data_IF_736866208058
#
_entry.id   IF_736866208058
#
_cell.length_a   1.000
_cell.length_b   1.000
_cell.length_c   1.000
_cell.angle_alpha   90.00
_cell.angle_beta   90.00
_cell.angle_gamma   90.00
#
_symmetry.space_group_name_H-M   'P 1'
#
loop_
_entity.id
_entity.type
_entity.pdbx_description
1 polymer ?
#
# COMPACT_ATOMS: atom_id res chain seq x y z
N UNK A 1 2.73 35.84 2.26
CA UNK A 1 2.80 35.62 3.93
C UNK A 1 4.12 34.60 4.36
N UNK A 2 5.01 35.07 4.97
CA UNK A 2 6.30 34.56 5.66
C UNK A 2 5.78 33.82 6.86
N UNK A 3 5.57 32.25 7.22
CA UNK A 3 5.05 32.03 8.54
C UNK A 3 6.26 31.98 9.37
N UNK A 4 6.10 32.48 10.32
CA UNK A 4 7.05 31.91 11.63
C UNK A 4 7.96 30.81 11.48
N UNK A 5 9.34 30.85 11.16
CA UNK A 5 9.79 29.96 11.76
C UNK A 5 9.78 28.94 12.71
N UNK A 6 9.63 27.76 12.95
CA UNK A 6 8.71 26.63 13.63
C UNK A 6 7.50 26.47 14.16
N UNK A 7 6.33 27.11 13.20
CA UNK A 7 4.92 27.39 13.22
C UNK A 7 4.85 26.14 12.58
N UNK A 8 3.89 25.66 12.53
CA UNK A 8 2.93 24.14 12.23
C UNK A 8 2.50 24.66 10.31
N UNK A 9 2.21 26.08 10.24
CA UNK A 9 2.58 26.62 8.53
C UNK A 9 3.52 26.32 8.02
N UNK A 10 4.90 26.75 8.45
CA UNK A 10 6.00 26.87 7.84
C UNK A 10 6.41 25.28 8.03
N UNK A 11 5.87 24.30 9.05
CA UNK A 11 6.78 22.98 8.61
C UNK A 11 5.85 22.27 7.60
N UNK A 12 4.50 22.56 7.65
CA UNK A 12 3.72 21.60 6.38
C UNK A 12 4.32 22.23 5.32
N UNK A 13 4.61 24.10 5.05
CA UNK A 13 4.85 23.80 4.02
C UNK A 13 6.20 23.38 3.32
N UNK A 14 7.16 23.17 4.13
CA UNK A 14 8.62 22.13 3.94
C UNK A 14 7.75 20.89 3.52
N UNK A 15 7.17 20.31 4.16
CA UNK A 15 6.56 18.62 3.79
C UNK A 15 6.05 19.04 2.55
N UNK A 16 4.89 19.87 2.28
CA UNK A 16 4.18 20.05 0.66
C UNK A 16 5.67 19.91 -0.27
N UNK A 17 6.80 20.65 -0.06
CA UNK A 17 7.52 20.61 -0.61
C UNK A 17 8.10 19.40 -1.04
N UNK A 18 8.21 18.99 -0.21
CA UNK A 18 9.03 17.59 -0.18
C UNK A 18 8.54 16.08 -0.68
N UNK A 19 7.13 16.93 -0.58
CA UNK A 19 5.86 15.46 -1.09
C UNK A 19 6.22 15.81 -3.07
N UNK A 20 6.07 17.36 -3.45
CA UNK A 20 5.93 17.00 -4.81
C UNK A 20 7.47 16.92 -5.16
N UNK A 21 8.35 17.30 -4.74
CA UNK A 21 9.71 16.76 -5.32
C UNK A 21 10.22 15.46 -4.38
N UNK A 22 9.89 14.41 -3.41
CA UNK A 22 9.94 12.96 -3.71
C UNK A 22 9.08 12.31 -4.67
N UNK A 23 7.73 12.79 -5.38
CA UNK A 23 6.87 12.40 -6.13
C UNK A 23 7.25 12.59 -7.61
N UNK A 24 8.26 13.70 -7.82
CA UNK A 24 8.45 14.15 -9.10
C UNK A 24 10.20 13.67 -9.14
N UNK A 25 10.65 13.34 -8.38
CA UNK A 25 12.09 13.21 -8.53
C UNK A 25 12.10 11.75 -9.41
N UNK A 26 13.01 11.75 -10.26
CA UNK A 26 13.80 10.63 -10.77
C UNK A 26 13.98 9.70 -9.27
N UNK A 27 14.00 8.06 -9.62
CA UNK A 27 14.30 7.11 -8.93
C UNK A 27 15.81 6.58 -9.02
N UNK A 28 16.13 7.21 -10.08
CA UNK A 28 17.36 6.82 -11.18
C UNK A 28 18.40 7.21 -10.11
N UNK A 29 20.00 7.38 -9.28
CA UNK A 29 20.77 7.64 -8.72
C UNK A 29 21.68 8.19 -9.54
N UNK A 30 21.71 8.14 -10.70
CA UNK A 30 22.34 8.69 -11.90
C UNK A 30 21.60 10.03 -12.71
N UNK A 31 20.78 9.88 -12.41
CA UNK A 31 19.75 11.62 -12.90
C UNK A 31 20.13 12.46 -11.56
N UNK A 32 20.24 13.65 -12.55
CA UNK A 32 20.17 14.98 -11.44
C UNK A 32 19.57 14.98 -10.52
N UNK A 33 19.72 15.37 -9.48
CA UNK A 33 18.71 15.55 -8.17
C UNK A 33 18.29 16.84 -8.79
N UNK A 34 16.42 16.58 -9.47
CA UNK A 34 15.71 17.91 -9.51
C UNK A 34 14.34 17.23 -10.16
N UNK A 35 13.89 18.34 -10.29
CA UNK A 35 12.53 17.97 -10.99
C UNK A 35 12.45 16.87 -12.29
N UNK A 36 11.72 16.02 -12.83
CA UNK A 36 11.63 15.09 -13.58
C UNK A 36 10.45 15.64 -14.58
N UNK A 37 11.07 16.63 -15.84
CA UNK A 37 10.03 17.16 -16.73
C UNK A 37 9.12 16.20 -17.65
N UNK A 38 9.91 15.16 -17.51
CA UNK A 38 8.94 14.19 -18.70
C UNK A 38 8.23 13.47 -17.86
N UNK A 39 8.30 13.15 -16.66
CA UNK A 39 6.87 12.32 -15.41
C UNK A 39 5.87 13.55 -15.51
N UNK A 40 6.07 14.89 -15.43
CA UNK A 40 5.74 16.35 -15.00
C UNK A 40 4.39 16.68 -16.64
N UNK A 41 5.56 16.40 -17.71
CA UNK A 41 4.68 16.22 -19.22
C UNK A 41 3.44 15.21 -19.21
N UNK A 42 3.80 13.39 -18.59
CA UNK A 42 3.37 12.57 -18.29
C UNK A 42 2.42 12.18 -17.73
N UNK A 43 2.06 13.52 -16.35
CA UNK A 43 1.14 13.68 -15.38
C UNK A 43 -0.03 14.77 -15.69
N UNK A 44 0.73 15.64 -16.75
CA UNK A 44 -0.31 16.56 -17.53
C UNK A 44 -1.21 16.23 -18.40
N UNK A 45 -0.34 15.47 -19.53
CA UNK A 45 -1.25 14.69 -20.21
C UNK A 45 -2.39 13.67 -19.79
N UNK A 46 -2.11 13.05 -18.82
CA UNK A 46 -3.20 12.07 -18.44
C UNK A 46 -4.02 12.80 -17.94
N UNK A 47 -3.95 14.30 -16.68
CA UNK A 47 -4.73 14.98 -16.22
C UNK A 47 -5.90 15.67 -17.24
N UNK A 48 -5.19 16.35 -18.15
CA UNK A 48 -5.98 16.66 -19.88
C UNK A 48 -6.66 15.42 -19.86
N UNK A 49 -6.42 14.27 -20.43
CA UNK A 49 -6.97 13.04 -21.11
C UNK A 49 -8.25 12.69 -19.68
N UNK A 50 -8.09 13.07 -18.78
CA UNK A 50 -9.40 13.14 -17.63
C UNK A 50 -10.28 14.07 -17.46
N UNK A 51 -10.05 15.42 -17.86
CA UNK A 51 -10.38 16.57 -18.17
C UNK A 51 -11.45 16.05 -18.95
N UNK A 52 -11.39 15.71 -20.37
CA UNK A 52 -12.00 15.68 -21.44
C UNK A 52 -13.11 14.09 -21.31
N UNK A 53 -12.52 13.31 -20.59
CA UNK A 53 -13.49 12.60 -20.12
C UNK A 53 -14.43 13.02 -19.35
N UNK A 54 -14.33 13.40 -18.13
CA UNK A 54 -14.89 14.17 -16.93
C UNK A 54 -16.00 14.97 -17.90
N UNK A 55 -15.22 15.78 -18.58
CA UNK A 55 -16.38 17.05 -19.77
C UNK A 55 -17.72 16.37 -20.04
N UNK A 56 -17.44 14.85 -20.68
CA UNK A 56 -18.50 13.95 -21.51
C UNK A 56 -19.12 13.28 -20.45
N UNK A 57 -18.69 13.08 -19.26
CA UNK A 57 -19.33 12.35 -18.75
C UNK A 57 -20.30 13.28 -17.76
N UNK A 58 -19.50 14.21 -17.49
CA UNK A 58 -20.46 15.53 -16.84
C UNK A 58 -21.73 15.75 -17.61
N UNK A 59 -21.53 16.26 -18.89
CA UNK A 59 -21.95 17.03 -20.55
C UNK A 59 -23.89 15.97 -20.19
N UNK A 60 -23.34 14.49 -19.91
CA UNK A 60 -24.26 13.18 -20.24
C UNK A 60 -25.40 13.29 -18.70
N UNK A 61 -24.61 13.75 -17.76
CA UNK A 61 -25.49 13.12 -16.05
C UNK A 61 -26.44 14.65 -15.62
N UNK A 62 -25.68 15.65 -16.36
CA UNK A 62 -26.33 17.09 -15.80
C UNK A 62 -26.84 17.51 -16.55
N UNK A 63 -27.41 17.00 -17.53
CA UNK A 63 -28.72 17.86 -18.65
C UNK A 63 -29.63 17.92 -18.01
N UNK A 64 -30.50 18.31 -16.54
CA UNK A 64 -31.37 18.42 -16.28
C UNK A 64 -31.16 19.54 -14.86
N UNK A 65 -31.97 20.73 -14.73
CA UNK A 65 -32.15 21.29 -13.50
C UNK A 65 -33.06 20.56 -12.92
N UNK A 66 -33.53 19.19 -12.35
CA UNK A 66 -34.46 18.29 -11.58
C UNK A 66 -33.54 18.26 -10.77
N UNK A 67 -34.15 17.55 -9.11
CA UNK A 67 -33.98 16.91 -8.54
C UNK A 67 -32.56 15.80 -8.48
N UNK A 68 -32.05 15.32 -7.82
CA UNK A 68 -30.89 14.59 -8.05
C UNK A 68 -31.17 13.25 -8.15
N UNK A 69 -31.01 12.03 -9.31
CA UNK A 69 -32.02 10.69 -9.26
C UNK A 69 -31.67 10.29 -8.63
N UNK A 70 -32.30 9.37 -7.50
CA UNK A 70 -32.37 8.42 -6.39
C UNK A 70 -30.89 7.50 -6.64
N UNK A 71 -31.03 6.93 -7.97
CA UNK A 71 -30.09 6.19 -8.58
C UNK A 71 -28.64 6.52 -8.61
N UNK A 72 -28.53 8.01 -8.43
CA UNK A 72 -26.94 8.57 -8.49
C UNK A 72 -26.95 8.65 -7.33
N UNK A 73 -27.69 9.38 -6.33
CA UNK A 73 -27.14 9.56 -4.81
C UNK A 73 -27.09 8.11 -4.31
N UNK A 74 -27.42 6.91 -4.77
CA UNK A 74 -27.10 5.53 -4.57
C UNK A 74 -25.61 5.14 -4.82
N UNK A 75 -25.52 5.55 -6.28
CA UNK A 75 -24.01 5.03 -6.67
C UNK A 75 -22.91 6.30 -5.79
N UNK A 76 -23.30 7.29 -5.80
CA UNK A 76 -22.23 8.24 -5.44
C UNK A 76 -21.93 8.02 -4.38
N UNK A 77 -22.93 7.08 -3.21
CA UNK A 77 -22.94 7.28 -1.46
C UNK A 77 -22.00 5.68 -1.83
N UNK A 78 -22.16 4.35 -2.36
CA UNK A 78 -21.34 3.56 -2.66
C UNK A 78 -19.98 3.84 -3.02
N UNK A 79 -19.96 4.36 -4.06
CA UNK A 79 -18.61 4.66 -4.84
C UNK A 79 -17.82 6.09 -3.53
N UNK A 80 -18.39 6.69 -2.73
CA UNK A 80 -17.97 7.30 -1.83
C UNK A 80 -17.31 6.81 -0.59
N UNK A 81 -18.38 5.65 -0.18
CA UNK A 81 -17.99 4.53 1.01
C UNK A 81 -16.98 3.67 0.85
N UNK A 82 -16.80 3.03 -0.50
CA UNK A 82 -15.76 2.44 -1.41
C UNK A 82 -14.37 3.20 -0.93
N UNK A 83 -14.67 4.43 -1.70
CA UNK A 83 -13.33 5.09 -1.82
C UNK A 83 -12.85 5.39 -0.21
N UNK A 84 -13.86 5.54 1.06
CA UNK A 84 -13.61 6.59 2.00
C UNK A 84 -13.00 5.06 2.73
N UNK A 85 -13.01 3.83 2.60
CA UNK A 85 -12.16 2.52 2.86
C UNK A 85 -10.76 2.32 2.37
N UNK A 86 -10.83 3.01 1.23
CA UNK A 86 -9.32 3.09 0.48
C UNK A 86 -8.81 4.36 1.31
N UNK A 87 -9.29 5.55 1.13
CA UNK A 87 -8.53 6.32 1.84
C UNK A 87 -8.10 5.72 3.57
N UNK A 88 -8.96 5.10 4.22
CA UNK A 88 -8.64 4.54 5.45
C UNK A 88 -7.53 3.37 5.78
N UNK A 89 -7.41 2.76 4.14
CA UNK A 89 -6.55 1.68 4.24
C UNK A 89 -4.94 2.76 3.90
N UNK A 90 -4.84 3.67 2.99
CA UNK A 90 -3.97 4.33 2.54
C UNK A 90 -3.51 5.17 3.32
N UNK A 91 -4.12 5.79 4.38
CA UNK A 91 -3.68 6.95 5.33
C UNK A 91 -3.07 5.72 6.44
N UNK A 92 -3.57 4.75 6.81
CA UNK A 92 -2.87 3.82 7.99
C UNK A 92 -1.42 3.90 7.41
N UNK A 93 -1.33 2.98 6.17
CA UNK A 93 0.15 2.77 5.60
C UNK A 93 0.81 3.88 5.70
N UNK A 94 0.31 5.00 5.27
CA UNK A 94 1.70 6.69 5.46
C UNK A 94 1.28 7.28 6.57
N UNK A 95 0.54 6.74 7.73
CA UNK A 95 0.50 6.89 9.25
C UNK A 95 1.58 6.51 9.91
N UNK A 96 2.06 4.84 9.26
CA UNK A 96 3.44 4.38 9.55
C UNK A 96 4.44 4.92 9.51
N UNK A 97 4.24 4.77 8.46
CA UNK A 97 5.65 5.34 6.97
C UNK A 97 6.31 6.57 8.04
N UNK A 98 5.10 8.07 8.03
CA UNK A 98 5.29 9.12 8.71
C UNK A 98 6.24 9.29 10.18
N UNK A 99 5.67 8.20 10.89
CA UNK A 99 5.33 7.96 12.16
C UNK A 99 6.81 7.67 12.71
N UNK A 100 7.39 6.25 12.10
CA UNK A 100 8.24 5.22 12.30
C UNK A 100 9.14 5.06 11.63
N UNK A 101 8.81 5.70 10.44
CA UNK A 101 10.28 4.76 9.19
C UNK A 101 10.78 6.32 8.85
N UNK A 102 10.03 7.40 8.69
CA UNK A 102 10.80 8.62 8.36
C UNK A 102 11.74 9.05 9.70
N UNK A 103 13.53 8.67 9.06
CA UNK A 103 14.42 8.90 10.09
C UNK A 103 14.91 10.55 10.04
N UNK A 104 13.97 11.35 9.64
CA UNK A 104 14.09 12.52 10.40
C UNK A 104 13.43 13.06 11.91
N UNK A 105 12.56 11.82 12.34
CA UNK A 105 12.14 12.30 13.66
C UNK A 105 13.06 12.17 14.87
N UNK A 106 14.12 11.79 14.97
CA UNK A 106 15.22 12.00 15.83
C UNK A 106 15.86 13.30 15.66
N UNK A 107 15.91 13.68 14.64
CA UNK A 107 15.85 15.45 14.43
C UNK A 107 15.14 16.62 14.87
N UNK A 108 13.75 15.80 14.68
CA UNK A 108 13.08 16.67 15.06
C UNK A 108 12.21 16.66 16.48
N UNK A 109 12.67 15.60 17.29
CA UNK A 109 11.88 15.54 18.57
C UNK A 109 13.55 16.00 19.43
N UNK A 110 15.02 15.81 18.89
CA UNK A 110 16.03 17.26 19.55
C UNK A 110 16.23 18.59 19.35
N UNK A 111 15.02 19.01 17.76
CA UNK A 111 14.59 20.34 17.78
C UNK A 111 14.02 20.73 18.82
N UNK A 112 14.08 22.35 19.11
CA UNK A 112 13.16 23.05 20.23
C UNK A 112 11.79 23.61 19.54
N UNK A 113 10.62 22.25 18.50
CA UNK A 113 9.80 22.69 18.20
C UNK A 113 8.74 21.81 19.02
N UNK A 114 7.38 22.10 19.40
CA UNK A 114 6.37 21.54 19.98
C UNK A 114 5.90 20.54 19.37
N UNK A 115 5.47 19.74 20.57
CA UNK A 115 5.24 18.17 19.59
C UNK A 115 4.19 18.48 18.93
N UNK A 116 2.70 18.93 19.71
CA UNK A 116 2.13 19.47 18.78
C UNK A 116 1.98 19.85 17.44
N UNK A 117 2.85 21.00 16.89
CA UNK A 117 3.27 21.39 15.65
C UNK A 117 3.49 20.11 15.18
N UNK A 118 4.76 19.44 15.65
CA UNK A 118 4.98 18.00 14.40
C UNK A 118 3.87 17.13 14.15
N UNK A 119 2.96 17.10 15.23
CA UNK A 119 1.80 16.09 14.79
C UNK A 119 0.67 16.36 14.36
N UNK A 120 0.43 17.60 13.99
CA UNK A 120 -0.53 18.51 12.81
C UNK A 120 -0.21 18.49 11.71
N UNK A 121 1.48 19.09 11.38
CA UNK A 121 1.97 18.83 10.16
C UNK A 121 2.10 17.15 10.01
N UNK A 122 2.37 16.30 10.30
CA UNK A 122 2.31 14.96 10.22
C UNK A 122 0.71 14.17 9.40
N UNK A 123 0.05 14.89 10.48
CA UNK A 123 -1.40 14.72 10.23
C UNK A 123 -2.06 15.17 9.10
N UNK A 124 -1.62 16.41 8.92
CA UNK A 124 -2.29 17.29 7.58
C UNK A 124 -1.30 16.87 6.34
N UNK A 125 -0.18 16.59 6.72
CA UNK A 125 1.12 15.78 5.42
C UNK A 125 0.09 14.78 4.83
N UNK A 126 -0.40 13.81 5.98
CA UNK A 126 -0.95 12.44 5.38
C UNK A 126 -2.39 12.44 4.76
N UNK A 127 -3.27 13.58 5.30
CA UNK A 127 -4.35 14.41 4.44
C UNK A 127 -4.39 14.64 3.42
N UNK A 128 -3.47 15.37 3.17
CA UNK A 128 -3.13 15.92 1.87
C UNK A 128 -2.35 15.10 0.65
N UNK A 129 -1.87 14.42 1.27
CA UNK A 129 -1.04 12.93 0.71
C UNK A 129 -2.06 11.77 0.06
N UNK A 130 -3.14 11.49 1.08
CA UNK A 130 -4.26 10.72 0.80
C UNK A 130 -5.36 11.51 -0.22
N UNK A 131 -5.56 13.02 0.12
CA UNK A 131 -6.54 13.71 -0.51
C UNK A 131 -5.77 13.92 -2.46
N UNK A 132 -4.42 13.40 -2.43
CA UNK A 132 -3.93 14.47 -3.30
C UNK A 132 -4.26 13.32 -4.92
N UNK A 133 -4.43 12.39 -4.73
CA UNK A 133 -4.73 11.11 -5.76
C UNK A 133 -6.11 11.02 -5.80
N UNK A 134 -7.10 11.45 -5.18
CA UNK A 134 -8.65 11.56 -5.50
C UNK A 134 -9.16 12.68 -5.79
N UNK A 135 -8.16 13.75 -5.64
CA UNK A 135 -8.46 15.26 -6.11
C UNK A 135 -7.68 15.18 -7.75
N UNK A 136 -6.51 14.52 -7.98
CA UNK A 136 -6.25 14.25 -9.44
C UNK A 136 -7.04 13.82 -10.22
N UNK A 137 -7.96 12.66 -9.87
CA UNK A 137 -8.95 11.99 -10.58
C UNK A 137 -9.91 12.58 -10.41
N UNK A 138 -10.88 12.80 -9.31
CA UNK A 138 -12.27 13.72 -9.47
C UNK A 138 -12.63 15.11 -9.81
N UNK A 139 -11.10 15.97 -9.17
CA UNK A 139 -11.02 16.99 -9.81
C UNK A 139 -11.62 17.80 -10.77
N UNK A 140 -11.32 17.18 -12.12
CA UNK A 140 -11.77 17.03 -13.20
C UNK A 140 -13.53 17.27 -13.70
N UNK A 141 -14.15 16.25 -12.68
CA UNK A 141 -15.62 16.42 -12.75
C UNK A 141 -15.99 18.03 -11.95
N UNK A 142 -15.25 17.99 -10.88
CA UNK A 142 -15.70 19.36 -10.31
C UNK A 142 -15.65 20.65 -11.16
N UNK A 143 -14.60 20.80 -11.76
CA UNK A 143 -14.34 21.71 -13.40
C UNK A 143 -15.17 21.50 -14.24
N UNK A 144 -15.12 20.42 -14.90
CA UNK A 144 -16.11 20.32 -15.76
C UNK A 144 -17.94 20.83 -15.85
N UNK A 145 -18.60 20.06 -14.41
CA UNK A 145 -19.60 20.67 -13.81
C UNK A 145 -19.31 22.17 -13.42
N UNK A 146 -18.44 22.58 -12.90
CA UNK A 146 -18.40 24.32 -13.20
C UNK A 146 -18.69 25.10 -14.10
N UNK A 147 -17.74 24.53 -14.95
CA UNK A 147 -17.85 25.55 -15.95
C UNK A 147 -19.27 24.98 -17.36
N UNK A 148 -19.40 24.12 -16.99
CA UNK A 148 -21.00 23.66 -17.67
C UNK A 148 -22.46 24.24 -17.37
N UNK A 149 -21.98 24.94 -16.27
CA UNK A 149 -22.81 25.59 -15.43
C UNK A 149 -23.86 25.46 -14.11
N UNK A 150 -22.80 24.20 -13.62
CA UNK A 150 -23.62 23.79 -12.14
C UNK A 150 -22.05 23.26 -10.97
N UNK A 151 -22.27 24.36 -10.22
CA UNK A 151 -21.65 24.64 -9.33
C UNK A 151 -21.67 23.73 -8.51
N UNK A 152 -22.96 23.19 -7.82
CA UNK A 152 -22.88 22.35 -6.93
C UNK A 152 -21.40 21.23 -7.25
N UNK A 153 -21.11 20.61 -7.99
CA UNK A 153 -19.74 19.91 -8.33
C UNK A 153 -18.96 19.91 -7.48
N UNK A 154 -18.93 21.49 -7.13
CA UNK A 154 -17.52 22.10 -6.50
C UNK A 154 -17.36 21.26 -4.98
N UNK A 155 -18.89 21.09 -4.17
CA UNK A 155 -18.78 20.30 -3.17
C UNK A 155 -17.55 19.18 -3.25
N UNK A 156 -17.36 18.59 -4.36
CA UNK A 156 -16.27 17.45 -4.14
C UNK A 156 -15.37 17.70 -3.69
N UNK A 157 -14.68 19.11 -3.48
CA UNK A 157 -13.38 19.82 -3.00
C UNK A 157 -13.54 19.26 -1.41
N UNK A 158 -14.23 19.78 -0.43
CA UNK A 158 -14.69 19.67 0.75
C UNK A 158 -15.08 18.57 1.34
N UNK A 159 -15.73 17.78 0.35
CA UNK A 159 -16.56 16.34 0.89
C UNK A 159 -14.77 15.10 0.29
N UNK A 160 -14.17 15.37 -0.51
CA UNK A 160 -12.96 15.05 -0.28
C UNK A 160 -11.67 15.13 0.47
N UNK A 161 -11.73 15.85 1.18
CA UNK A 161 -10.45 16.68 2.03
C UNK A 161 -11.30 16.40 3.22
N UNK A 162 -12.58 16.09 3.33
CA UNK A 162 -12.90 15.89 4.95
C UNK A 162 -13.40 14.52 5.08
N UNK A 163 -13.46 13.77 4.36
CA UNK A 163 -13.40 12.39 3.83
C UNK A 163 -12.08 12.04 4.53
N UNK A 164 -10.81 12.53 4.02
CA UNK A 164 -9.36 12.11 3.99
C UNK A 164 -9.01 12.79 4.85
N UNK A 165 -9.32 14.09 5.94
CA UNK A 165 -9.01 14.27 7.18
C UNK A 165 -10.14 13.30 8.18
N UNK A 166 -10.74 12.82 8.35
CA UNK A 166 -11.37 11.52 8.95
C UNK A 166 -11.34 10.36 8.94
N UNK A 167 -10.45 9.85 7.64
CA UNK A 167 -10.10 8.58 7.44
C UNK A 167 -8.72 9.05 8.27
N UNK A 168 -7.70 10.09 7.93
CA UNK A 168 -6.16 9.96 8.57
C UNK A 168 -6.16 10.09 9.91
N UNK A 169 -7.34 11.05 10.32
CA UNK A 169 -7.56 10.77 11.69
C UNK A 169 -7.90 9.44 12.40
N UNK A 170 -8.46 8.70 11.99
CA UNK A 170 -8.61 7.32 12.59
C UNK A 170 -7.63 6.64 12.53
N UNK A 171 -7.11 6.33 10.99
CA UNK A 171 -5.74 5.61 10.54
C UNK A 171 -4.73 6.45 11.97
N UNK A 172 -4.03 7.49 12.50
CA UNK A 172 -3.11 8.11 13.15
C UNK A 172 -3.69 7.06 15.08
N UNK A 173 -4.97 7.36 14.91
CA UNK A 173 -5.54 7.12 16.23
C UNK A 173 -5.21 5.44 16.04
N UNK A 174 -5.95 4.34 15.37
CA UNK A 174 -5.50 3.25 15.05
C UNK A 174 -3.92 2.98 15.09
N UNK A 175 -3.22 3.27 14.41
CA UNK A 175 -1.54 2.92 14.18
C UNK A 175 -0.79 3.58 15.34
N UNK A 176 -1.56 4.44 16.68
CA UNK A 176 -0.76 4.50 17.72
C UNK A 176 -1.53 3.51 18.56
N UNK A 177 -2.62 3.02 18.68
CA UNK A 177 -3.39 1.94 19.44
C UNK A 177 -2.75 0.47 19.10
N UNK A 178 -2.64 0.61 18.20
CA UNK A 178 -1.55 -0.74 17.14
C UNK A 178 -0.13 -1.04 17.95
N UNK A 179 0.29 -0.04 17.94
CA UNK A 179 2.31 0.13 18.38
C UNK A 179 2.01 0.40 19.95
N UNK A 180 1.07 0.76 20.35
CA UNK A 180 1.11 0.65 22.18
C UNK A 180 0.86 -1.34 22.39
N UNK A 181 0.24 -1.63 21.52
CA UNK A 181 -0.27 -3.18 21.75
C UNK A 181 0.54 -4.26 20.81
N UNK A 182 1.15 -4.16 19.91
CA UNK A 182 2.08 -5.01 19.15
C UNK A 182 3.54 -4.84 18.72
N UNK A 183 3.77 -3.36 19.29
CA UNK A 183 4.71 -2.72 18.91
C UNK A 183 5.09 -1.89 17.44
N UNK A 184 5.93 -1.32 17.29
CA UNK A 184 6.48 -0.25 15.87
C UNK A 184 6.23 -1.74 14.50
N UNK A 185 6.73 -2.23 15.15
CA UNK A 185 7.53 -3.34 14.04
C UNK A 185 6.51 -4.37 13.73
N UNK A 186 5.61 -5.01 14.75
CA UNK A 186 3.73 -5.22 13.97
C UNK A 186 3.51 -4.58 13.48
N UNK A 187 3.00 -3.16 14.15
CA UNK A 187 2.22 -2.43 13.19
C UNK A 187 2.12 -2.23 11.82
N UNK A 188 3.91 -2.36 11.40
CA UNK A 188 3.93 -2.12 9.81
C UNK A 188 3.57 -3.16 9.45
N UNK A 189 3.59 -4.40 9.46
CA UNK A 189 3.08 -5.65 8.99
C UNK A 189 1.36 -5.63 8.92
N UNK A 190 0.64 -4.89 9.97
CA UNK A 190 -0.63 -5.38 10.05
C UNK A 190 -1.20 -3.94 9.41
N UNK A 191 -0.29 -2.34 9.32
CA UNK A 191 -0.88 -1.38 8.01
C UNK A 191 -0.47 -2.28 6.85
N UNK A 192 0.32 -2.50 6.33
CA UNK A 192 0.34 -3.13 5.06
C UNK A 192 -0.71 -4.38 4.75
N UNK A 193 -0.78 -5.46 5.18
CA UNK A 193 -1.73 -6.19 5.49
C UNK A 193 -3.32 -5.53 4.82
N UNK A 194 -3.20 -4.55 6.16
CA UNK A 194 -4.90 -3.74 5.80
C UNK A 194 -4.55 -3.11 4.39
N UNK A 195 -3.56 -2.82 3.63
CA UNK A 195 -3.47 -2.21 2.48
C UNK A 195 -4.00 -3.21 1.39
N UNK A 196 -3.09 -4.21 2.01
CA UNK A 196 -2.99 -5.44 0.48
C UNK A 196 -4.47 -5.70 0.54
N UNK A 197 -5.09 -5.97 1.31
CA UNK A 197 -7.04 -6.31 1.43
C UNK A 197 -7.63 -5.37 0.94
N UNK A 198 -7.41 -4.24 1.03
CA UNK A 198 -7.98 -2.86 0.13
C UNK A 198 -8.17 -3.45 -0.67
N UNK A 199 -6.60 -3.35 -1.41
CA UNK A 199 -6.14 -3.58 -2.72
C UNK A 199 -6.85 -4.75 -3.72
N UNK A 200 -7.33 -5.93 -2.91
CA UNK A 200 -7.81 -7.03 -3.05
C UNK A 200 -9.29 -6.70 -3.14
N UNK A 201 -10.00 -5.99 -1.86
CA UNK A 201 -11.08 -5.62 -2.22
C UNK A 201 -11.39 -4.63 -3.81
N UNK A 202 -10.58 -3.61 -3.94
CA UNK A 202 -10.51 -2.85 -5.31
C UNK A 202 -11.02 -4.02 -6.50
N UNK A 203 -9.54 -5.10 -6.44
CA UNK A 203 -9.41 -6.00 -7.65
C UNK A 203 -11.21 -6.81 -7.25
N UNK A 204 -11.41 -7.26 -6.59
CA UNK A 204 -13.08 -7.99 -6.37
C UNK A 204 -13.92 -6.92 -7.05
N UNK A 205 -14.24 -5.54 -6.28
CA UNK A 205 -15.35 -4.66 -7.21
C UNK A 205 -15.36 -4.32 -8.52
N UNK A 206 -13.92 -4.45 -8.90
CA UNK A 206 -13.44 -4.65 -10.11
C UNK A 206 -13.97 -5.33 -11.23
N UNK A 207 -14.06 -6.84 -10.42
CA UNK A 207 -14.70 -8.14 -11.52
C UNK A 207 -16.00 -8.09 -11.39
N UNK A 208 -16.95 -7.35 -10.37
CA UNK A 208 -18.36 -7.77 -10.17
C UNK A 208 -19.27 -7.66 -11.45
N UNK A 209 -18.70 -6.69 -12.39
CA UNK A 209 -19.40 -6.18 -13.86
C UNK A 209 -19.30 -8.03 -14.46
N UNK A 210 -17.88 -8.37 -14.66
CA UNK A 210 -17.32 -9.67 -15.47
C UNK A 210 -18.42 -10.44 -14.94
N UNK A 211 -18.57 -10.70 -13.73
CA UNK A 211 -19.30 -11.65 -12.85
C UNK A 211 -20.99 -11.74 -12.97
N UNK A 212 -21.23 -10.64 -13.41
CA UNK A 212 -22.95 -10.64 -13.47
C UNK A 212 -23.43 -10.83 -15.28
N UNK A 213 -22.48 -10.59 -15.86
CA UNK A 213 -22.66 -11.06 -17.62
C UNK A 213 -22.76 -12.53 -17.35
N UNK A 214 -21.75 -13.53 -17.04
CA UNK A 214 -21.79 -14.88 -16.85
C UNK A 214 -23.22 -15.19 -16.02
N UNK A 215 -23.73 -14.76 -15.19
CA UNK A 215 -24.91 -15.15 -14.35
C UNK A 215 -26.05 -15.21 -15.21
N UNK A 216 -26.29 -14.30 -16.12
CA UNK A 216 -27.09 -13.73 -17.31
C UNK A 216 -28.45 -12.90 -16.52
N UNK A 217 -28.17 -12.88 -15.18
CA UNK A 217 -28.60 -11.61 -14.36
C UNK A 217 -28.59 -10.47 -14.72
N UNK A 218 -29.68 -9.68 -15.95
CA UNK A 218 -29.57 -8.58 -17.11
C UNK A 218 -29.74 -7.45 -16.01
N UNK A 219 -30.47 -7.35 -14.75
CA UNK A 219 -30.61 -6.18 -13.59
C UNK A 219 -29.09 -6.13 -13.03
N UNK A 220 -28.46 -4.79 -13.21
CA UNK A 220 -27.18 -4.24 -12.76
C UNK A 220 -27.66 -4.37 -10.77
N UNK A 221 -26.42 -4.49 -10.72
CA UNK A 221 -26.29 -4.84 -8.93
C UNK A 221 -26.82 -3.67 -8.28
N UNK A 222 -26.61 -2.16 -8.90
CA UNK A 222 -27.19 -1.29 -8.52
C UNK A 222 -28.72 -0.91 -8.57
N UNK A 223 -29.56 -1.36 -9.64
CA UNK A 223 -30.56 -1.31 -10.55
C UNK A 223 -31.37 -2.29 -9.08
N UNK A 224 -30.95 -3.53 -8.45
CA UNK A 224 -31.54 -4.02 -7.33
C UNK A 224 -31.48 -3.61 -6.52
N UNK A 225 -30.02 -2.85 -5.80
CA UNK A 225 -29.92 -1.91 -4.69
C UNK A 225 -30.86 -0.78 -4.53
N UNK A 226 -31.30 -0.18 -5.63
CA UNK A 226 -31.72 0.80 -5.24
C UNK A 226 -33.50 0.31 -5.35
N UNK A 227 -34.06 -0.32 -5.75
CA UNK A 227 -35.29 -1.19 -5.25
C UNK A 227 -35.28 -1.65 -4.27
N UNK A 228 -34.69 -2.52 -3.52
CA UNK A 228 -34.55 -2.87 -2.44
C UNK A 228 -34.49 -2.00 -1.26
N UNK A 229 -33.82 -0.42 -1.45
CA UNK A 229 -33.66 0.96 -0.97
C UNK A 229 -34.78 1.64 -0.90
N UNK A 230 -36.42 1.14 -1.50
CA UNK A 230 -36.73 1.97 -1.84
C UNK A 230 -37.89 2.53 -0.37
N UNK A 231 -37.76 1.85 0.50
CA UNK A 231 -38.37 1.79 1.78
C UNK A 231 -37.32 2.75 3.05
N UNK A 232 -36.52 3.01 2.46
CA UNK A 232 -35.24 4.24 3.04
C UNK A 232 -35.39 5.50 2.38
N UNK A 233 -36.01 6.47 3.36
CA UNK A 233 -36.18 7.73 2.58
C UNK A 233 -34.85 8.55 2.41
N UNK A 234 -35.16 9.40 1.54
CA UNK A 234 -33.95 9.95 0.76
C UNK A 234 -33.62 11.16 2.23
N UNK A 235 -34.28 11.48 3.04
CA UNK A 235 -33.03 12.24 4.22
C UNK A 235 -32.46 11.62 5.06
N UNK A 236 -32.19 10.11 5.11
CA UNK A 236 -31.58 9.62 5.52
C UNK A 236 -30.21 9.76 5.94
N UNK A 237 -29.79 9.64 7.16
CA UNK A 237 -28.44 9.49 7.17
C UNK A 237 -27.31 8.57 6.86
N UNK A 238 -27.55 7.52 6.13
CA UNK A 238 -27.02 6.51 5.29
C UNK A 238 -27.04 7.26 3.94
N UNK A 239 -27.86 8.04 3.58
CA UNK A 239 -27.53 8.71 1.99
C UNK A 239 -26.84 10.37 2.15
N UNK A 240 -26.26 10.37 3.40
CA UNK A 240 -25.48 11.49 3.79
C UNK A 240 -24.47 12.12 3.01
N UNK A 241 -23.46 11.36 2.75
CA UNK A 241 -22.46 11.03 2.00
C UNK A 241 -22.79 10.83 0.53
N UNK A 242 -23.83 10.52 -0.18
CA UNK A 242 -23.79 10.88 -1.57
C UNK A 242 -24.57 12.05 -1.84
N UNK A 243 -25.48 12.84 -0.79
CA UNK A 243 -25.73 13.85 -0.98
C UNK A 243 -25.24 14.86 -0.95
N UNK A 244 -23.48 14.95 0.33
CA UNK A 244 -22.80 15.94 0.03
C UNK A 244 -21.92 15.85 -1.37
N UNK A 245 -21.40 14.53 -1.49
CA UNK A 245 -20.81 14.42 -2.75
C UNK A 245 -21.52 15.19 -4.13
N UNK A 246 -22.81 14.98 -4.08
CA UNK A 246 -23.83 15.36 -5.19
C UNK A 246 -23.94 17.19 -5.25
N UNK A 247 -23.88 17.64 -4.07
CA UNK A 247 -23.54 19.45 -3.50
C UNK A 247 -24.74 19.27 -2.86
N UNK A 248 -25.34 19.01 -2.16
CA UNK A 248 -26.39 19.34 -0.74
C UNK A 248 -24.85 19.83 0.22
N UNK A 249 -25.84 21.36 0.29
CA UNK A 249 -24.62 22.44 1.00
C UNK A 249 -24.47 21.84 2.78
N UNK A 250 -25.87 20.67 2.90
CA UNK A 250 -25.87 21.26 4.48
C UNK A 250 -25.09 19.61 4.72
N UNK A 251 -25.40 18.63 4.08
CA UNK A 251 -24.38 17.57 3.81
C UNK A 251 -22.88 17.89 3.71
N UNK A 252 -22.53 18.55 2.82
CA UNK A 252 -21.22 18.95 2.73
C UNK A 252 -20.55 19.49 3.88
N UNK A 253 -21.30 20.66 4.35
CA UNK A 253 -21.45 21.43 5.55
C UNK A 253 -20.79 20.09 7.18
N UNK A 254 -21.67 19.21 6.88
CA UNK A 254 -21.83 18.23 7.93
C UNK A 254 -20.13 17.48 7.84
N UNK A 255 -20.35 16.85 6.54
CA UNK A 255 -18.86 16.04 6.25
C UNK A 255 -17.94 17.23 6.68
N UNK A 256 -17.83 18.38 6.89
CA UNK A 256 -16.61 19.55 6.71
C UNK A 256 -16.61 19.84 8.45
N UNK A 257 -17.48 19.87 9.00
CA UNK A 257 -17.61 20.10 10.66
C UNK A 257 -17.30 18.86 10.94
N UNK A 258 -17.57 17.45 10.84
CA UNK A 258 -16.96 16.17 11.61
C UNK A 258 -15.61 16.14 10.96
N UNK A 259 -15.24 16.07 9.99
CA UNK A 259 -13.86 16.40 9.86
C UNK A 259 -13.06 16.88 10.51
N UNK A 260 -13.03 18.47 10.53
CA UNK A 260 -12.83 19.29 11.49
C UNK A 260 -12.21 19.10 12.81
N UNK A 261 -13.32 18.60 13.34
CA UNK A 261 -13.56 17.69 14.98
C UNK A 261 -12.65 16.99 15.02
N UNK A 262 -12.75 16.16 13.69
CA UNK A 262 -11.89 14.56 14.15
C UNK A 262 -10.69 15.05 14.38
N UNK A 263 -10.16 16.15 13.19
CA UNK A 263 -8.81 16.48 13.32
C UNK A 263 -8.57 17.18 13.91
N UNK A 264 -9.05 18.31 14.99
CA UNK A 264 -8.56 18.75 15.91
C UNK A 264 -8.71 17.57 17.01
N UNK A 265 -9.58 17.31 16.99
CA UNK A 265 -9.85 15.84 18.34
C UNK A 265 -8.56 15.06 18.79
N UNK A 266 -8.23 14.98 17.25
CA UNK A 266 -7.10 13.68 17.30
C UNK A 266 -5.66 14.58 17.65
N UNK A 267 -5.72 15.49 17.08
CA UNK A 267 -4.48 16.49 17.50
C UNK A 267 -4.16 16.65 19.34
N UNK A 268 -5.19 17.49 19.38
CA UNK A 268 -5.47 17.47 20.82
C UNK A 268 -5.62 16.20 22.10
N UNK A 269 -5.79 15.37 21.61
CA UNK A 269 -5.94 14.45 22.63
C UNK A 269 -4.70 13.48 22.59
N UNK A 270 -3.90 13.27 21.62
CA UNK A 270 -3.21 12.38 21.34
C UNK A 270 -1.08 13.05 20.89
N UNK A 271 -1.15 14.28 21.03
CA UNK A 271 -0.22 14.56 20.22
C UNK A 271 0.74 14.24 21.99
N UNK A 272 0.10 13.87 22.90
CA UNK A 272 1.32 13.30 23.98
C UNK A 272 1.60 11.95 24.40
N UNK A 273 0.57 11.06 23.41
CA UNK A 273 1.03 9.68 23.44
C UNK A 273 1.85 9.21 21.84
N UNK A 274 1.72 10.43 21.17
CA UNK A 274 3.21 10.20 20.19
C UNK A 274 4.43 10.38 20.23
N UNK A 275 4.61 11.13 21.83
CA UNK A 275 6.24 11.32 21.96
C UNK A 275 6.54 10.32 22.77
N UNK A 276 5.78 10.08 23.63
CA UNK A 276 6.18 8.77 24.63
C UNK A 276 6.08 7.21 23.68
N UNK A 277 4.74 7.10 22.43
CA UNK A 277 5.44 6.05 21.75
C UNK A 277 6.37 6.06 21.09
N UNK A 278 7.18 6.81 20.59
CA UNK A 278 8.36 7.36 19.86
C UNK A 278 9.39 7.16 20.41
N UNK A 279 9.54 7.66 21.99
CA UNK A 279 10.77 7.65 23.16
C UNK A 279 11.04 6.06 23.50
N UNK A 280 9.48 5.10 23.39
CA UNK A 280 9.31 3.80 23.42
C UNK A 280 10.36 3.00 22.39
N UNK A 281 9.75 3.39 21.15
CA UNK A 281 10.39 2.67 19.67
C UNK A 281 12.06 3.35 19.47
N UNK A 282 12.55 4.30 20.26
CA UNK A 282 13.26 5.07 19.80
C UNK A 282 14.04 4.40 20.87
N UNK A 283 13.92 4.21 21.85
CA UNK A 283 14.68 3.13 23.17
C UNK A 283 14.93 1.83 23.01
N UNK A 284 14.22 1.12 21.94
CA UNK A 284 14.07 -0.47 21.76
C UNK A 284 15.57 -0.98 20.94
N UNK A 285 16.11 0.31 20.71
CA UNK A 285 17.81 -0.58 20.70
C UNK A 285 18.02 -1.18 21.90
N UNK A 286 17.40 -2.15 22.26
CA UNK A 286 18.01 -3.22 23.40
C UNK A 286 19.33 -3.16 22.93
N UNK A 287 20.39 -3.07 23.66
CA UNK A 287 21.13 -3.15 24.07
C UNK A 287 20.93 -4.51 24.68
N UNK A 288 21.09 -5.80 23.88
CA UNK A 288 20.64 -6.45 24.38
C UNK A 288 21.59 -7.29 25.97
N UNK A 289 21.15 -7.34 27.39
CA UNK A 289 21.70 -7.73 28.03
C UNK A 289 22.64 -8.50 27.61
N UNK A 290 24.43 -8.79 27.66
CA UNK A 290 24.76 -9.76 27.52
C UNK A 290 24.71 -11.06 28.56
N UNK A 291 24.46 -12.24 27.74
CA UNK A 291 23.92 -13.27 28.20
C UNK A 291 25.45 -13.65 29.48
N UNK A 292 24.96 -13.77 30.65
CA UNK A 292 25.88 -14.63 31.75
C UNK A 292 26.49 -15.24 31.28
N UNK A 293 27.99 -15.52 31.17
CA UNK A 293 28.34 -16.60 31.30
C UNK A 293 29.80 -16.54 29.79
N UNK A 294 30.30 -17.49 29.81
CA UNK A 294 31.74 -17.38 28.41
C UNK A 294 30.47 -18.02 27.26
N UNK A 295 30.85 -17.10 26.08
CA UNK A 295 30.01 -17.36 24.84
C UNK A 295 31.19 -19.14 24.45
N UNK A 296 29.91 -19.95 24.33
CA UNK A 296 30.13 -21.57 23.82
C UNK A 296 29.45 -21.39 22.56
N UNK A 297 31.08 -20.98 21.45
CA UNK A 297 30.82 -21.27 20.15
C UNK A 297 30.90 -22.45 19.79
N UNK A 298 29.71 -23.25 18.99
CA UNK A 298 29.40 -24.47 18.68
C UNK A 298 29.50 -24.15 17.02
N UNK A 299 30.88 -24.71 16.79
CA UNK A 299 31.59 -24.72 15.03
C UNK A 299 30.87 -26.47 14.54
N UNK A 300 29.74 -26.63 15.07
CA UNK A 300 29.45 -27.74 14.27
C UNK A 300 28.57 -28.28 13.29
N UNK A 301 27.93 -26.93 12.12
CA UNK A 301 27.64 -26.74 11.42
C UNK A 301 28.15 -26.36 10.12
N UNK A 302 27.88 -26.79 9.00
CA UNK A 302 28.72 -26.88 8.18
C UNK A 302 28.54 -25.55 7.44
N UNK A 303 29.07 -24.67 6.56
CA UNK A 303 29.07 -23.44 6.39
C UNK A 303 27.92 -22.84 5.31
N UNK A 304 27.50 -23.70 4.74
CA UNK A 304 26.23 -23.88 3.65
C UNK A 304 25.26 -23.91 4.31
N UNK A 305 25.19 -24.79 5.59
CA UNK A 305 23.68 -24.61 6.37
C UNK A 305 23.70 -23.35 7.76
N UNK A 306 24.92 -23.63 7.60
CA UNK A 306 24.96 -21.69 8.99
C UNK A 306 25.05 -20.87 7.53
N UNK A 307 25.15 -20.42 6.47
CA UNK A 307 24.66 -19.14 6.25
C UNK A 307 23.45 -19.20 5.17
N UNK A 308 22.69 -20.70 4.95
CA UNK A 308 21.08 -20.78 4.45
C UNK A 308 20.31 -20.30 5.99
N UNK A 309 20.92 -20.88 7.35
CA UNK A 309 19.81 -20.18 8.41
C UNK A 309 20.18 -18.97 8.44
N UNK A 310 21.27 -18.39 8.12
CA UNK A 310 21.26 -16.86 8.63
C UNK A 310 20.05 -15.75 7.87
N UNK A 311 20.35 -16.53 6.74
CA UNK A 311 19.67 -15.64 5.36
C UNK A 311 18.08 -16.07 5.76
N UNK A 312 17.75 -16.99 6.08
CA UNK A 312 15.73 -17.43 6.63
C UNK A 312 15.82 -16.60 7.81
N UNK A 313 17.05 -16.68 8.71
CA UNK A 313 16.51 -15.64 10.02
C UNK A 313 16.49 -14.14 9.70
N UNK A 314 17.43 -13.84 8.68
CA UNK A 314 17.28 -12.36 8.62
C UNK A 314 16.03 -12.01 7.57
N UNK A 315 14.88 -12.82 6.60
CA UNK A 315 14.43 -12.62 6.45
C UNK A 315 13.06 -12.66 7.19
N UNK A 316 12.61 -13.97 8.13
CA UNK A 316 12.22 -13.61 9.12
C UNK A 316 12.07 -12.64 10.22
N UNK A 317 13.67 -11.96 10.04
CA UNK A 317 12.97 -10.30 11.06
C UNK A 317 12.91 -9.39 10.07
N UNK A 318 12.86 -9.40 8.80
CA UNK A 318 12.15 -8.08 8.01
C UNK A 318 11.14 -8.10 7.49
N UNK A 319 10.19 -7.26 8.73
CA UNK A 319 8.85 -7.19 8.55
C UNK A 319 8.39 -6.76 6.90
N UNK A 320 9.01 -5.77 6.24
CA UNK A 320 8.44 -5.37 4.86
C UNK A 320 9.07 -6.54 4.23
N UNK A 321 9.52 -7.39 3.65
CA UNK A 321 9.93 -8.43 3.38
C UNK A 321 8.54 -9.78 3.11
N UNK A 322 8.39 -9.58 4.89
CA UNK A 322 7.63 -10.35 4.94
C UNK A 322 5.89 -10.26 4.47
N UNK A 323 6.00 -8.73 4.55
CA UNK A 323 4.50 -8.12 3.61
C UNK A 323 4.76 -8.42 2.41
N UNK A 324 5.63 -8.08 1.62
CA UNK A 324 5.74 -7.92 0.13
C UNK A 324 5.44 -9.57 -0.39
N UNK A 325 5.89 -10.82 0.34
CA UNK A 325 5.75 -11.96 0.28
C UNK A 325 4.58 -12.01 0.53
N UNK A 326 3.52 -11.54 1.97
CA UNK A 326 2.32 -12.18 1.98
C UNK A 326 1.43 -11.44 1.16
N UNK A 327 1.66 -9.90 0.72
CA UNK A 327 0.74 -9.47 -0.90
C UNK A 327 1.16 -10.66 -1.83
N UNK A 328 2.08 -10.93 -2.28
CA UNK A 328 1.97 -12.03 -3.84
C UNK A 328 1.52 -13.20 -3.06
N UNK A 329 1.50 -13.77 -1.67
CA UNK A 329 0.70 -14.66 -1.31
C UNK A 329 -0.53 -15.06 -1.81
N UNK A 330 -1.20 -13.33 -1.08
CA UNK A 330 -2.89 -12.80 -1.06
C UNK A 330 -3.33 -13.08 -2.74
N UNK A 331 -2.46 -12.46 -3.57
CA UNK A 331 -3.12 -13.09 -4.50
C UNK A 331 -2.65 -14.16 -5.24
N UNK A 332 -2.04 -15.31 -4.71
CA UNK A 332 -1.88 -16.83 -4.94
C UNK A 332 -3.17 -17.39 -4.11
N UNK A 333 -4.08 -16.70 -3.29
CA UNK A 333 -4.99 -17.73 -2.69
C UNK A 333 -6.12 -18.10 -3.48
N UNK A 334 -6.67 -16.92 -4.72
CA UNK A 334 -7.90 -17.27 -5.74
C UNK A 334 -7.27 -18.19 -7.00
N UNK A 335 -6.07 -18.60 -7.12
CA UNK A 335 -5.33 -19.36 -7.99
C UNK A 335 -5.09 -20.50 -7.32
N UNK A 336 -5.27 -20.94 -6.17
CA UNK A 336 -4.93 -21.84 -4.85
C UNK A 336 -6.44 -22.55 -5.20
N UNK A 337 -6.98 -21.75 -4.64
CA UNK A 337 -9.13 -21.76 -4.89
C UNK A 337 -9.04 -22.60 -6.08
N UNK A 338 -9.10 -21.99 -7.01
CA UNK A 338 -8.83 -22.45 -8.74
C UNK A 338 -8.54 -24.03 -9.02
N UNK A 339 -7.64 -24.07 -8.44
CA UNK A 339 -6.70 -25.18 -8.63
C UNK A 339 -7.23 -26.67 -7.95
N UNK A 340 -8.19 -26.42 -7.10
CA UNK A 340 -9.30 -27.23 -6.02
C UNK A 340 -10.57 -27.73 -7.00
N UNK A 341 -10.64 -26.38 -8.06
CA UNK A 341 -12.26 -26.70 -8.78
C UNK A 341 -11.74 -27.93 -9.71
N UNK A 342 -13.06 -28.59 -10.28
CA UNK A 342 -12.72 -29.29 -11.53
C UNK A 342 -13.12 -28.68 -12.61
N UNK A 343 -12.68 -28.61 -13.47
CA UNK A 343 -12.33 -28.44 -14.87
C UNK A 343 -11.03 -28.04 -15.47
N UNK A 344 -10.87 -28.91 -16.50
CA UNK A 344 -9.66 -29.08 -17.05
C UNK A 344 -8.74 -27.92 -17.55
N UNK A 345 -9.82 -27.11 -18.49
CA UNK A 345 -9.14 -25.87 -18.99
C UNK A 345 -8.56 -24.64 -17.72
N UNK A 346 -8.94 -25.02 -16.86
CA UNK A 346 -8.23 -23.92 -15.45
C UNK A 346 -7.36 -24.31 -15.41
N UNK A 347 -6.50 -25.69 -15.41
CA UNK A 347 -5.47 -26.38 -15.29
C UNK A 347 -4.18 -25.27 -15.75
N UNK A 348 -4.19 -25.20 -17.10
CA UNK A 348 -3.11 -24.33 -17.71
C UNK A 348 -3.15 -22.84 -17.21
N UNK A 349 -4.04 -22.07 -16.66
CA UNK A 349 -4.49 -21.03 -15.84
C UNK A 349 -3.62 -20.59 -15.03
N UNK A 350 -4.08 -21.93 -14.23
CA UNK A 350 -3.18 -22.29 -12.97
C UNK A 350 -1.91 -22.43 -12.71
N UNK A 351 -1.61 -23.50 -14.07
CA UNK A 351 -0.14 -23.62 -13.64
C UNK A 351 1.24 -22.44 -13.99
N UNK A 352 0.11 -21.48 -15.27
CA UNK A 352 1.05 -20.34 -15.69
C UNK A 352 1.37 -19.62 -14.61
N UNK A 353 -0.33 -19.15 -13.80
CA UNK A 353 -0.40 -18.35 -12.59
C UNK A 353 0.84 -18.47 -11.57
N UNK A 354 0.75 -20.18 -11.37
CA UNK A 354 1.43 -20.34 -10.16
C UNK A 354 3.08 -20.36 -10.87
N UNK A 355 3.13 -20.42 -11.90
CA UNK A 355 4.89 -20.14 -12.47
C UNK A 355 4.80 -18.77 -12.52
N UNK A 356 4.69 -18.13 -13.31
CA UNK A 356 4.55 -17.09 -13.21
C UNK A 356 4.70 -16.08 -11.35
N UNK A 357 3.96 -16.84 -10.83
CA UNK A 357 4.25 -15.93 -9.35
C UNK A 357 5.47 -16.70 -8.37
N UNK A 358 5.49 -17.50 -8.51
CA UNK A 358 6.99 -18.57 -8.15
C UNK A 358 8.40 -17.62 -9.03
N UNK A 359 8.35 -17.49 -10.37
CA UNK A 359 9.49 -16.56 -10.86
C UNK A 359 9.60 -15.28 -10.44
N UNK A 360 8.31 -14.51 -9.55
CA UNK A 360 8.41 -13.00 -9.52
C UNK A 360 8.58 -13.40 -8.10
N UNK A 361 8.59 -14.17 -7.12
CA UNK A 361 8.73 -14.46 -5.16
C UNK A 361 10.09 -14.76 -5.25
N UNK A 362 10.58 -15.99 -6.36
CA UNK A 362 11.68 -16.19 -6.28
C UNK A 362 13.24 -14.86 -6.40
N UNK A 363 12.66 -13.95 -7.89
CA UNK A 363 13.12 -12.73 -8.07
C UNK A 363 13.65 -12.26 -6.93
N UNK A 364 12.19 -11.59 -5.87
CA UNK A 364 12.66 -10.41 -5.15
C UNK A 364 13.60 -11.26 -4.16
N UNK A 365 13.17 -12.23 -3.32
CA UNK A 365 14.01 -13.22 -2.41
C UNK A 365 15.54 -13.28 -2.88
N UNK A 366 15.67 -13.75 -4.12
CA UNK A 366 16.92 -13.26 -4.94
C UNK A 366 18.11 -12.00 -4.59
N UNK A 367 16.89 -11.29 -5.21
CA UNK A 367 17.46 -9.81 -4.94
C UNK A 367 18.10 -9.93 -3.50
N UNK A 368 17.53 -9.96 -2.28
CA UNK A 368 17.35 -9.41 -1.28
C UNK A 368 18.61 -10.42 -0.56
N UNK A 369 18.74 -12.02 -0.65
CA UNK A 369 19.65 -12.52 -0.74
C UNK A 369 21.05 -12.42 -1.08
N UNK A 370 20.89 -11.84 -2.15
CA UNK A 370 22.62 -11.73 -3.35
C UNK A 370 22.77 -10.23 -3.38
N UNK A 371 22.22 -9.23 -2.85
CA UNK A 371 22.61 -7.84 -3.39
C UNK A 371 22.45 -6.79 -2.05
N UNK A 372 21.45 -7.59 -1.18
CA UNK A 372 21.57 -6.50 0.15
C UNK A 372 22.63 -7.69 1.38
N UNK A 373 23.70 -7.39 1.10
CA UNK A 373 24.73 -7.95 1.97
C UNK A 373 25.10 -6.23 2.89
N UNK A 374 25.04 -6.59 4.14
CA UNK A 374 25.45 -5.40 4.77
C UNK A 374 27.05 -5.48 4.76
N UNK A 375 27.93 -6.11 4.17
CA UNK A 375 29.09 -6.21 4.39
C UNK A 375 29.83 -7.74 3.48
N UNK A 376 29.49 -7.41 2.32
CA UNK A 376 30.08 -7.84 0.81
C UNK A 376 31.62 -7.61 1.05
N UNK A 377 32.28 -7.50 1.49
CA UNK A 377 33.85 -7.34 1.55
C UNK A 377 34.61 -8.35 2.39
N UNK A 378 33.36 -8.41 3.66
CA UNK A 378 34.19 -9.66 4.66
C UNK A 378 33.98 -11.33 4.48
N UNK A 379 32.96 -10.97 3.49
CA UNK A 379 32.65 -12.24 2.41
C UNK A 379 33.54 -12.48 1.46
N UNK A 380 34.21 -11.69 1.07
CA UNK A 380 35.17 -11.75 -0.09
C UNK A 380 36.64 -11.98 0.46
N UNK A 381 36.98 -10.78 1.58
CA UNK A 381 38.05 -11.52 2.29
C UNK A 381 38.42 -12.92 3.13
N UNK A 382 37.02 -13.58 3.29
CA UNK A 382 36.78 -14.70 3.58
C UNK A 382 37.69 -16.15 3.21
N UNK A 383 38.54 -17.20 3.74
CA UNK A 383 38.98 -18.17 3.02
C UNK A 383 37.81 -19.18 2.24
N UNK A 384 36.88 -18.99 2.31
CA UNK A 384 35.59 -19.58 2.56
C UNK A 384 35.50 -19.56 0.79
N UNK A 385 35.00 -20.95 -0.03
CA UNK A 385 35.11 -21.18 -1.40
C UNK A 385 33.90 -20.34 -2.06
N UNK A 386 34.23 -19.27 -2.54
CA UNK A 386 33.16 -18.46 -3.31
C UNK A 386 31.90 -19.10 -3.56
N UNK A 387 32.30 -20.64 -4.06
CA UNK A 387 31.02 -20.78 -4.81
C UNK A 387 30.19 -22.03 -3.59
N UNK A 388 30.47 -22.02 -2.51
CA UNK A 388 29.93 -22.77 -1.48
C UNK A 388 28.63 -21.70 -1.04
N UNK A 389 29.57 -20.80 -1.08
CA UNK A 389 28.89 -18.91 -0.14
C UNK A 389 27.80 -19.11 -1.87
N UNK A 390 28.07 -18.74 -2.97
CA UNK A 390 27.07 -19.11 -4.09
C UNK A 390 25.91 -19.47 -4.01
N UNK A 391 26.10 -20.81 -3.82
CA UNK A 391 25.38 -21.62 -3.60
C UNK A 391 24.18 -22.46 -2.72
N UNK A 392 24.83 -21.70 -1.49
CA UNK A 392 24.15 -21.26 -0.30
C UNK A 392 22.71 -20.64 -0.34
N UNK A 393 23.61 -19.49 -0.92
CA UNK A 393 22.84 -17.76 -1.13
C UNK A 393 21.73 -18.50 -2.33
N UNK A 394 21.77 -19.14 -3.15
CA UNK A 394 20.87 -19.25 -4.32
C UNK A 394 20.20 -20.44 -3.41
N UNK A 395 19.98 -21.39 -3.24
CA UNK A 395 19.13 -22.20 -1.79
C UNK A 395 18.82 -21.63 -0.92
N UNK A 396 19.43 -20.60 -0.35
CA UNK A 396 18.20 -19.76 0.52
C UNK A 396 17.39 -19.30 -0.17
N UNK A 397 17.85 -18.55 -1.16
CA UNK A 397 16.31 -17.51 -1.71
C UNK A 397 15.52 -18.59 -2.50
N UNK A 398 15.71 -19.80 -3.08
CA UNK A 398 14.87 -20.89 -3.85
C UNK A 398 13.91 -21.51 -2.80
N UNK A 399 14.57 -21.91 -1.58
CA UNK A 399 14.29 -23.03 -0.43
C UNK A 399 12.50 -22.53 0.03
N UNK A 400 12.42 -21.33 0.60
CA UNK A 400 11.40 -20.99 0.90
C UNK A 400 10.09 -20.61 -0.32
N UNK A 401 10.34 -20.60 -1.62
CA UNK A 401 9.37 -20.40 -2.27
C UNK A 401 9.11 -21.66 -2.83
N UNK A 402 10.17 -22.82 -2.94
CA UNK A 402 10.01 -24.34 -2.90
C UNK A 402 9.23 -24.88 -2.13
N UNK A 403 9.15 -24.60 -0.96
CA UNK A 403 8.65 -24.92 0.30
C UNK A 403 6.78 -24.74 0.36
N UNK A 404 7.08 -23.32 0.03
CA UNK A 404 5.52 -23.36 -0.38
C UNK A 404 4.61 -23.90 -1.39
N UNK A 405 5.23 -23.70 -2.08
CA UNK A 405 4.62 -24.18 -3.76
C UNK A 405 4.56 -25.94 -3.58
N UNK A 406 5.43 -26.73 -3.01
CA UNK A 406 5.65 -28.11 -2.56
C UNK A 406 3.85 -28.66 -2.68
N UNK A 407 3.03 -28.41 -1.74
CA UNK A 407 1.78 -29.10 -1.42
C UNK A 407 0.98 -28.76 -2.70
N UNK A 408 0.72 -27.75 -3.53
CA UNK A 408 -0.68 -27.87 -4.51
C UNK A 408 0.12 -28.66 -5.74
N UNK A 409 1.60 -28.57 -6.52
CA UNK A 409 2.01 -28.94 -7.21
C UNK A 409 2.34 -30.77 -6.90
N UNK A 410 2.62 -30.77 -5.71
CA UNK A 410 2.30 -32.31 -5.14
C UNK A 410 0.37 -32.27 -5.51
N UNK A 411 -0.17 -32.03 -5.05
CA UNK A 411 -1.61 -32.04 -5.33
C UNK A 411 -1.97 -31.89 -6.57
N UNK A 412 -1.86 -31.22 -7.31
CA UNK A 412 -1.51 -31.16 -8.74
C UNK A 412 -1.38 -32.33 -9.25
N UNK A 413 0.06 -33.16 -9.78
CA UNK A 413 0.74 -33.59 -9.77
C UNK A 413 0.03 -35.30 -9.66
N UNK A 414 -0.45 -35.58 -8.44
CA UNK A 414 -1.36 -36.42 -8.07
C UNK A 414 -2.68 -37.01 -9.00
N UNK A 415 -3.27 -35.36 -8.96
CA UNK A 415 -4.59 -35.16 -9.94
C UNK A 415 -4.37 -35.50 -11.16
N UNK A 416 -3.30 -34.91 -11.95
CA UNK A 416 -3.53 -34.73 -13.02
C UNK A 416 -2.01 -35.44 -13.33
N UNK A 417 -1.06 -36.42 -13.57
CA UNK A 417 0.11 -35.77 -13.96
C UNK A 417 0.80 -35.69 -14.52
N UNK A 418 0.64 -35.69 -15.86
CA UNK A 418 1.07 -34.73 -16.50
C UNK A 418 1.34 -33.28 -16.88
N UNK A 419 -0.21 -32.50 -16.39
CA UNK A 419 -0.30 -31.74 -16.28
C UNK A 419 0.44 -30.89 -14.72
N UNK A 420 0.69 -31.86 -13.77
CA UNK A 420 1.25 -31.35 -12.69
C UNK A 420 2.91 -31.75 -12.85
N UNK A 421 3.21 -32.55 -13.91
CA UNK A 421 4.95 -32.45 -14.11
C UNK A 421 5.32 -31.80 -14.85
N UNK A 422 4.77 -30.85 -15.53
CA UNK A 422 4.65 -30.18 -16.76
C UNK A 422 4.66 -28.79 -16.01
N UNK A 423 3.59 -28.51 -14.88
CA UNK A 423 3.74 -27.08 -13.91
C UNK A 423 5.02 -27.43 -12.73
N UNK A 424 5.19 -28.81 -12.56
CA UNK A 424 6.59 -28.60 -11.45
C UNK A 424 7.74 -28.23 -12.14
N UNK A 425 8.19 -28.58 -13.65
CA UNK A 425 9.06 -28.69 -14.60
C UNK A 425 9.34 -27.29 -14.70
N UNK A 426 8.23 -26.29 -15.06
CA UNK A 426 8.19 -24.79 -15.47
C UNK A 426 8.31 -24.09 -13.58
N UNK A 427 8.26 -24.86 -12.57
CA UNK A 427 8.13 -23.84 -11.88
C UNK A 427 9.57 -24.44 -11.64
N UNK A 428 10.26 -25.00 -11.33
CA UNK A 428 11.98 -25.61 -11.18
C UNK A 428 12.44 -24.57 -12.28
N UNK A 429 12.15 -24.62 -13.47
CA UNK A 429 12.87 -24.03 -14.57
C UNK A 429 12.81 -22.51 -13.89
N UNK A 430 11.81 -21.55 -13.44
CA UNK A 430 11.54 -20.21 -13.58
C UNK A 430 12.28 -20.04 -12.22
N UNK A 431 12.10 -20.55 -11.31
CA UNK A 431 12.76 -20.69 -9.52
C UNK A 431 14.35 -20.00 -9.97
N UNK A 432 14.80 -20.99 -10.81
CA UNK A 432 16.16 -21.34 -10.83
C UNK A 432 16.38 -20.23 -11.50
N UNK A 433 16.15 -20.20 -12.81
CA UNK A 433 16.14 -18.70 -14.22
C UNK A 433 16.51 -17.46 -13.78
N UNK A 434 14.98 -17.10 -12.71
CA UNK A 434 15.03 -15.94 -12.49
C UNK A 434 15.96 -15.36 -11.13
N UNK A 435 16.32 -16.17 -10.11
CA UNK A 435 17.54 -16.61 -9.33
C UNK A 435 18.83 -16.02 -9.92
N UNK A 436 19.00 -16.94 -10.92
CA UNK A 436 20.56 -16.52 -11.88
C UNK A 436 20.51 -15.64 -12.53
N UNK A 437 19.64 -15.23 -12.91
CA UNK A 437 19.44 -13.59 -13.68
C UNK A 437 19.66 -12.91 -13.02
N UNK A 438 18.96 -12.76 -11.38
CA UNK A 438 19.31 -11.62 -10.39
C UNK A 438 20.71 -11.93 -10.18
N UNK A 439 21.47 -13.23 -9.82
CA UNK A 439 22.63 -13.41 -9.69
C UNK A 439 23.88 -12.51 -10.64
N UNK A 440 23.45 -12.64 -11.76
CA UNK A 440 24.55 -11.77 -13.05
C UNK A 440 23.98 -11.13 -13.20
N UNK A 441 23.07 -10.30 -13.33
CA UNK A 441 22.33 -8.46 -13.15
C UNK A 441 22.75 -7.96 -12.01
N UNK A 442 22.64 -8.35 -11.27
CA UNK A 442 22.76 -7.34 -9.71
C UNK A 442 23.89 -7.21 -9.46
N UNK A 443 23.65 -5.22 -8.83
CA UNK A 443 25.05 -4.50 -8.43
C UNK A 443 24.46 -4.59 -7.09
N UNK A 444 25.64 -4.84 -6.13
CA UNK A 444 25.47 -4.68 -4.78
C UNK A 444 24.68 -3.21 -4.26
N UNK A 445 24.00 -3.52 -3.18
CA UNK A 445 23.42 -2.18 -3.05
C UNK A 445 23.14 -1.92 -1.49
N UNK A 446 23.16 -1.11 -0.87
CA UNK A 446 22.56 -0.94 0.86
C UNK A 446 20.86 -1.36 0.84
N UNK A 447 20.94 -2.05 1.98
CA UNK A 447 19.32 -2.99 2.08
C UNK A 447 18.38 -1.73 2.35
N UNK A 448 18.95 -0.77 2.73
CA UNK A 448 17.90 0.77 2.97
C UNK A 448 17.03 1.50 1.94
N UNK A 449 18.32 0.91 0.66
CA UNK A 449 17.99 1.49 -0.70
C UNK A 449 16.76 0.90 -1.40
N UNK A 450 17.19 -0.60 -1.38
CA UNK A 450 16.06 -1.70 -1.97
C UNK A 450 14.63 -1.28 -1.91
N UNK A 451 14.51 -1.16 -0.53
CA UNK A 451 13.19 -1.11 0.43
C UNK A 451 12.40 0.23 -0.30
N UNK A 452 13.04 1.01 -0.94
CA UNK A 452 12.71 2.23 -1.66
C UNK A 452 12.21 2.24 -3.05
N UNK A 453 12.65 0.89 -3.53
CA UNK A 453 12.48 0.95 -5.43
C UNK A 453 11.71 -0.10 -5.93
N UNK A 454 11.17 -1.00 -5.12
CA UNK A 454 10.15 -1.89 -5.36
C UNK A 454 8.83 -1.46 -5.15
#
# INVERSE_FOLDING_TARGET
MSARPGSALWLLRHEVRMFWYTTLSSKNAKDPRGFHWKLVAIWLVLWLLLHAGAWYVVGKVSGGDGDVPRQLVLAATVLLVATFLFMLASALKSSVEVLFDRGDMDLLLSSPLPSRSIFTVRLAGVVLGVASIYLLFLAPLAHAGALQGHPRWLALYPVLLGMAAIASAAAMLLTLILVRWLGARRTRVVAQVLGALAGALLFILSQLPNLAVQTGESEGILVRAAKSSETIGMDSLIWLPGRALLGDPLAAATVGVVALLAFALTVTLTHRSFTRGLQLAAGVAKTSKRPPGALRFRFHQGLASTLIRKEWRLILRDPQLISQVLLQLLYLIPVLFLVFRKDDAQTLAVGTGLTMLCGSLSSSLAWIVLLSEDAPDLLQSSPANTRTIRLAKLAAAIGPVMALVCVPVLWLTWRAPVSGSLVAFTICGITIGSTLIVMWTGKAGERSALARGG
#
